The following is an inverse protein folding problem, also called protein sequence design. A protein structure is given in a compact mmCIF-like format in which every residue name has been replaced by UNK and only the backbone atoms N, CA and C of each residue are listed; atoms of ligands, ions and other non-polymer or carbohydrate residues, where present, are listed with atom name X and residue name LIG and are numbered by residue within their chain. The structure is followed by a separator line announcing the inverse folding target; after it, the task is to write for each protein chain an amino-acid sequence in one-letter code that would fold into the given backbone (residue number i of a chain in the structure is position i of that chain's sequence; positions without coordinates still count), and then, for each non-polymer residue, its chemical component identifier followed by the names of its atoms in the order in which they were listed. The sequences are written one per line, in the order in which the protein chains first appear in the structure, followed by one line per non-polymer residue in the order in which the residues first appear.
data_IF_900107657364
#
_entry.id   IF_900107657364
#
_cell.length_a   1.000
_cell.length_b   1.000
_cell.length_c   1.000
_cell.angle_alpha   90.00
_cell.angle_beta   90.00
_cell.angle_gamma   90.00
#
_symmetry.space_group_name_H-M   'P 1'
#
loop_
_entity.id
_entity.type
_entity.pdbx_description
1 polymer ?
#
# COMPACT_ATOMS: atom_id res chain seq x y z
N UNK A 1 -16.54 -23.42 0.16
CA UNK A 1 -17.04 -23.07 1.39
C UNK A 1 -16.12 -22.33 2.14
N UNK A 2 -14.90 -22.82 2.50
CA UNK A 2 -14.34 -21.59 2.99
C UNK A 2 -13.63 -20.77 3.48
N UNK A 3 -13.75 -20.26 1.65
CA UNK A 3 -13.43 -19.03 0.94
C UNK A 3 -13.62 -17.91 1.11
N UNK A 4 -15.39 -18.32 0.91
CA UNK A 4 -16.66 -17.91 1.16
C UNK A 4 -16.63 -16.98 2.71
N UNK A 5 -16.86 -17.84 4.00
CA UNK A 5 -16.44 -18.26 5.19
C UNK A 5 -15.50 -17.20 5.95
N UNK A 6 -14.56 -17.33 5.36
CA UNK A 6 -13.74 -16.57 5.57
C UNK A 6 -13.55 -14.93 5.25
N UNK A 7 -13.79 -14.52 4.09
CA UNK A 7 -14.12 -13.28 3.31
C UNK A 7 -15.13 -12.50 4.05
N UNK A 8 -16.64 -13.36 4.26
CA UNK A 8 -17.53 -12.62 5.31
C UNK A 8 -16.95 -11.96 6.67
N UNK A 9 -16.55 -13.38 7.10
CA UNK A 9 -16.22 -12.63 8.97
C UNK A 9 -14.63 -11.72 8.76
N UNK A 10 -14.00 -11.47 7.65
CA UNK A 10 -13.16 -10.37 7.72
C UNK A 10 -14.11 -8.82 7.11
N UNK A 11 -14.95 -8.88 6.38
CA UNK A 11 -15.12 -8.12 6.37
C UNK A 11 -16.42 -7.43 7.32
N UNK A 12 -17.08 -8.25 7.80
CA UNK A 12 -18.03 -7.86 8.55
C UNK A 12 -17.20 -7.14 9.85
N UNK A 13 -16.01 -7.02 10.36
CA UNK A 13 -14.94 -6.74 11.37
C UNK A 13 -14.67 -5.52 10.55
N UNK A 14 -14.38 -5.31 9.19
CA UNK A 14 -13.90 -4.16 8.42
C UNK A 14 -15.18 -3.26 8.24
N UNK A 15 -16.28 -3.64 8.28
CA UNK A 15 -17.19 -2.67 7.75
C UNK A 15 -17.31 -1.56 8.39
N UNK A 16 -16.79 -0.99 9.61
CA UNK A 16 -16.93 -0.41 10.61
C UNK A 16 -15.77 1.02 9.69
N UNK A 17 -14.94 1.03 8.77
CA UNK A 17 -13.80 1.53 8.38
C UNK A 17 -14.50 2.13 6.90
N UNK A 18 -15.39 1.11 6.31
CA UNK A 18 -16.44 1.83 4.89
C UNK A 18 -15.84 3.23 4.22
N UNK A 19 -16.36 4.20 5.58
CA UNK A 19 -16.41 5.73 5.32
C UNK A 19 -15.17 6.32 5.34
N UNK A 20 -14.02 5.22 6.28
CA UNK A 20 -12.92 6.09 6.19
C UNK A 20 -11.91 6.19 5.06
N UNK A 21 -10.95 7.12 4.84
CA UNK A 21 -10.60 7.52 3.65
C UNK A 21 -8.97 6.60 3.96
N UNK A 22 -8.43 5.24 3.31
CA UNK A 22 -7.90 4.35 3.91
C UNK A 22 -6.67 4.18 2.87
N UNK A 23 -5.35 4.65 3.48
CA UNK A 23 -4.49 4.52 2.82
C UNK A 23 -3.62 3.34 2.88
N UNK A 24 -3.71 2.31 1.76
CA UNK A 24 -3.00 1.05 1.62
C UNK A 24 -1.68 1.27 1.28
N UNK A 25 -0.57 0.80 2.09
CA UNK A 25 0.87 0.72 1.22
C UNK A 25 0.99 -0.90 0.70
N UNK A 26 0.88 -0.52 -0.40
CA UNK A 26 1.32 -1.96 -1.60
C UNK A 26 2.80 -1.75 -1.66
N UNK A 27 3.44 -3.08 -1.73
CA UNK A 27 5.05 -3.10 -1.67
C UNK A 27 4.59 -3.73 -3.21
N UNK A 28 3.92 -4.45 -4.28
CA UNK A 28 3.87 -4.85 -5.20
C UNK A 28 4.07 -6.32 -4.92
N UNK A 29 3.68 -6.93 -3.60
CA UNK A 29 3.54 -8.00 -3.31
C UNK A 29 2.20 -8.91 -2.97
N UNK A 30 2.22 -10.38 -3.07
CA UNK A 30 1.02 -10.67 -3.28
C UNK A 30 0.17 -10.31 -2.36
N UNK A 31 0.69 -10.17 -1.01
CA UNK A 31 -0.50 -9.74 0.34
C UNK A 31 -0.81 -8.40 0.22
N UNK A 32 0.04 -7.38 -0.28
CA UNK A 32 -0.34 -6.05 -0.21
C UNK A 32 -1.53 -6.19 -1.36
N UNK A 33 -1.24 -6.69 -2.56
CA UNK A 33 -2.13 -6.77 -3.80
C UNK A 33 -3.41 -7.22 -3.85
N UNK A 34 -3.80 -8.13 -2.53
CA UNK A 34 -4.73 -9.30 -2.50
C UNK A 34 -5.48 -8.56 -1.35
N UNK A 35 -4.97 -7.24 -0.08
CA UNK A 35 -5.19 -6.44 0.91
C UNK A 35 -5.63 -5.49 -0.13
N UNK A 36 -5.43 -4.95 -1.06
CA UNK A 36 -6.01 -3.84 -1.79
C UNK A 36 -7.14 -4.05 -2.61
N UNK A 37 -6.86 -5.37 -3.64
CA UNK A 37 -8.08 -6.07 -4.08
C UNK A 37 -9.37 -6.26 -3.68
N UNK A 38 -9.15 -6.92 -2.38
CA UNK A 38 -10.30 -7.25 -1.61
C UNK A 38 -11.25 -5.81 -0.77
N UNK A 39 -10.12 -4.59 -0.41
CA UNK A 39 -10.93 -3.65 0.04
C UNK A 39 -11.71 -2.66 -1.45
N UNK A 40 -10.85 -2.88 -2.34
CA UNK A 40 -11.51 -2.27 -3.46
C UNK A 40 -12.89 -3.06 -4.10
N UNK A 41 -12.83 -4.43 -4.01
CA UNK A 41 -14.04 -5.41 -4.44
C UNK A 41 -15.50 -5.04 -3.41
N UNK A 42 -15.07 -4.81 -1.75
CA UNK A 42 -16.11 -4.31 -0.81
C UNK A 42 -15.90 -2.80 -0.96
N UNK A 43 -15.62 -1.87 -1.92
CA UNK A 43 -16.10 -0.48 -1.76
C UNK A 43 -15.56 0.17 -0.79
N UNK A 44 -14.56 -0.11 -0.19
CA UNK A 44 -13.91 0.97 0.30
C UNK A 44 -13.51 1.94 -0.46
N UNK A 45 -13.05 3.04 0.31
CA UNK A 45 -12.56 4.18 -0.18
C UNK A 45 -11.08 4.61 0.06
N UNK A 46 -10.16 3.74 -0.61
CA UNK A 46 -8.76 3.34 -0.53
C UNK A 46 -8.27 4.32 -1.69
N UNK A 47 -6.76 4.46 -1.08
CA UNK A 47 -5.17 5.22 -2.32
C UNK A 47 -4.41 4.28 -1.82
N UNK A 48 -3.41 4.57 -2.91
CA UNK A 48 -2.21 3.43 -2.78
C UNK A 48 -1.04 4.46 -2.38
N UNK A 49 -0.45 3.60 -1.57
CA UNK A 49 1.20 4.42 -1.19
C UNK A 49 2.32 3.57 -1.64
N UNK A 50 3.43 3.91 -2.20
CA UNK A 50 5.04 3.01 -2.84
C UNK A 50 5.12 3.30 -2.66
N UNK A 51 6.73 2.80 -1.90
CA UNK A 51 8.18 3.35 -1.80
C UNK A 51 8.78 2.23 -2.21
N UNK A 52 9.53 2.87 -3.29
CA UNK A 52 10.46 2.21 -4.02
C UNK A 52 12.19 2.64 -3.77
N UNK A 53 12.57 1.55 -2.82
CA UNK A 53 13.90 2.15 -2.33
C UNK A 53 15.33 1.89 -3.05
N UNK A 54 14.49 0.96 -4.55
CA UNK A 54 15.95 0.50 -5.22
C UNK A 54 16.71 0.03 -5.16
N UNK A 55 16.57 -1.19 -4.07
CA UNK A 55 17.66 -1.80 -3.22
C UNK A 55 17.82 -3.22 -4.34
N UNK A 56 16.81 -3.85 -5.52
CA UNK A 56 16.94 -4.86 -6.26
C UNK A 56 16.54 -4.73 -7.60
N UNK A 57 17.60 -3.86 -8.24
CA UNK A 57 17.72 -3.31 -9.51
C UNK A 57 15.84 -3.86 -10.39
N UNK A 58 16.24 -4.49 -11.31
CA UNK A 58 14.92 -5.04 -12.07
C UNK A 58 13.70 -5.04 -11.23
N UNK A 59 14.05 -5.52 -9.98
CA UNK A 59 13.14 -6.36 -9.45
C UNK A 59 12.22 -5.04 -9.19
N UNK A 60 12.56 -4.02 -8.70
CA UNK A 60 12.13 -2.42 -7.97
C UNK A 60 11.46 -2.02 -8.92
N UNK A 61 11.51 -2.09 -10.35
CA UNK A 61 11.18 -1.68 -11.67
C UNK A 61 10.11 -2.34 -11.45
N UNK A 62 9.94 -3.07 -11.78
CA UNK A 62 8.71 -4.48 -11.96
C UNK A 62 7.39 -3.60 -10.96
N UNK A 63 7.83 -4.00 -9.92
CA UNK A 63 6.85 -3.65 -8.91
C UNK A 63 5.95 -2.37 -8.82
N UNK A 64 6.98 -1.18 -8.83
CA UNK A 64 6.73 0.26 -9.28
C UNK A 64 5.57 0.33 -10.28
N UNK A 65 6.03 -0.26 -11.68
CA UNK A 65 5.64 -0.86 -12.90
C UNK A 65 4.09 -1.01 -12.23
N UNK A 66 4.32 -2.56 -11.90
CA UNK A 66 3.09 -3.45 -11.51
C UNK A 66 1.94 -2.38 -11.02
N UNK A 67 2.72 -1.49 -9.97
CA UNK A 67 1.72 -0.72 -8.85
C UNK A 67 0.57 0.48 -9.57
N UNK A 68 1.94 1.14 -10.06
CA UNK A 68 1.15 2.11 -11.07
C UNK A 68 0.14 1.56 -12.45
N UNK A 69 0.28 0.01 -12.61
CA UNK A 69 -0.59 -0.02 -13.45
C UNK A 69 -1.96 -0.65 -12.46
N UNK A 70 -1.77 -1.26 -11.40
CA UNK A 70 -2.89 -1.23 -10.68
C UNK A 70 -3.58 -0.01 -10.32
N UNK A 71 -3.34 0.71 -10.16
CA UNK A 71 -3.79 2.45 -9.27
C UNK A 71 -4.32 2.16 -10.71
N UNK A 72 -3.75 2.74 -12.07
CA UNK A 72 -4.48 3.30 -13.35
C UNK A 72 -5.40 2.46 -13.46
N UNK A 73 -5.54 1.35 -13.56
CA UNK A 73 -6.69 0.17 -14.09
C UNK A 73 -7.89 0.02 -12.96
N UNK A 74 -7.66 0.58 -11.49
CA UNK A 74 -8.94 0.60 -10.84
C UNK A 74 -8.66 2.21 -10.49
N UNK A 75 -8.34 3.32 -11.03
CA UNK A 75 -9.04 4.69 -10.80
C UNK A 75 -8.25 4.71 -9.48
N UNK A 76 -7.59 4.61 -9.14
CA UNK A 76 -6.43 4.85 -7.43
C UNK A 76 -5.49 6.40 -7.50
N UNK A 77 -5.53 6.62 -6.58
CA UNK A 77 -4.79 7.65 -6.12
C UNK A 77 -3.62 7.04 -5.66
N UNK A 78 -2.00 7.53 -6.51
CA UNK A 78 -1.02 6.58 -6.20
C UNK A 78 -0.81 7.67 -5.59
N UNK A 79 0.19 7.55 -4.47
CA UNK A 79 1.58 7.99 -4.01
C UNK A 79 2.95 6.91 -4.16
N UNK A 80 3.36 7.67 -4.83
CA UNK A 80 5.17 7.47 -4.77
C UNK A 80 6.47 7.80 -4.43
N UNK A 81 6.86 7.46 -3.33
CA UNK A 81 8.19 7.79 -3.31
C UNK A 81 9.61 6.89 -3.43
N UNK A 82 10.12 7.49 -4.14
CA UNK A 82 11.52 6.66 -5.11
C UNK A 82 12.69 7.25 -4.39
N UNK A 83 13.64 6.21 -3.75
CA UNK A 83 14.90 6.98 -3.26
C UNK A 83 16.10 7.08 -4.15
N UNK A 84 16.81 7.08 -3.89
CA UNK A 84 18.14 7.40 -4.88
C UNK A 84 19.02 5.97 -4.81
N UNK A 85 19.56 5.89 -5.95
CA UNK A 85 20.28 4.39 -5.56
C UNK A 85 21.62 5.11 -4.58
N UNK A 86 21.86 3.83 -3.18
CA UNK A 86 22.82 4.56 -2.16
C UNK A 86 22.34 5.68 -0.95
N UNK A 87 20.98 5.64 -1.05
CA UNK A 87 20.18 6.53 0.26
C UNK A 87 20.19 5.34 1.47
N UNK A 88 20.19 4.51 1.05
CA UNK A 88 20.11 3.40 2.49
C UNK A 88 21.74 3.06 2.66
N UNK A 89 21.98 2.96 4.16
CA UNK A 89 23.21 2.56 4.55
C UNK A 89 23.21 1.28 5.07
N UNK A 90 24.11 0.73 5.94
CA UNK A 90 24.46 -0.93 6.54
C UNK A 90 23.56 -1.08 7.47
N UNK A 91 22.37 -0.46 7.66
CA UNK A 91 21.37 -1.01 8.67
C UNK A 91 19.64 -0.83 7.77
N UNK A 92 19.91 -1.62 6.49
CA UNK A 92 18.67 -1.34 5.12
C UNK A 92 17.58 -1.59 5.57
N UNK A 93 17.46 -2.27 7.16
CA UNK A 93 15.68 -2.40 6.97
C UNK A 93 15.32 -1.86 8.05
N UNK A 94 16.18 -1.22 9.19
CA UNK A 94 15.76 -0.31 9.88
C UNK A 94 15.18 0.80 9.44
N UNK A 95 16.38 1.04 8.56
CA UNK A 95 16.10 2.55 7.71
C UNK A 95 15.19 2.91 7.14
N UNK A 96 14.70 1.59 6.02
CA UNK A 96 13.69 1.42 5.07
C UNK A 96 12.49 1.50 5.77
N UNK A 97 12.68 0.74 7.17
CA UNK A 97 11.08 1.30 7.59
C UNK A 97 10.83 2.41 8.18
N UNK A 98 12.06 2.83 9.04
CA UNK A 98 11.82 4.50 9.50
C UNK A 98 11.17 5.75 7.98
N UNK A 99 12.31 5.08 7.45
CA UNK A 99 11.35 6.31 5.64
C UNK A 99 10.29 5.56 5.46
N UNK A 100 9.81 4.82 5.78
CA UNK A 100 8.58 4.37 5.35
C UNK A 100 7.10 4.86 5.87
N UNK A 101 7.56 4.58 7.42
CA UNK A 101 6.65 5.05 8.06
C UNK A 101 6.66 6.64 8.15
N UNK A 102 7.93 7.28 8.45
CA UNK A 102 7.98 8.77 9.00
C UNK A 102 7.05 8.94 7.11
N UNK A 103 7.36 8.77 5.92
CA UNK A 103 6.65 8.85 4.91
C UNK A 103 4.88 9.15 4.92
N UNK A 104 4.88 7.46 5.09
CA UNK A 104 3.41 7.21 5.39
C UNK A 104 2.41 8.08 6.60
N UNK A 105 2.72 8.45 7.87
CA UNK A 105 2.70 9.77 8.24
C UNK A 105 2.24 11.38 7.66
N UNK A 106 3.44 11.07 6.84
CA UNK A 106 3.30 12.67 6.32
C UNK A 106 2.43 12.87 5.41
N UNK A 107 2.09 11.72 4.25
CA UNK A 107 0.81 11.54 3.07
C UNK A 107 -0.21 11.10 3.85
N UNK A 108 -0.71 10.79 4.95
CA UNK A 108 -1.83 10.70 6.23
C UNK A 108 -2.46 11.84 6.61
N UNK A 109 -1.51 12.84 6.68
CA UNK A 109 -1.92 14.73 7.30
C UNK A 109 -2.14 15.24 6.36
N UNK A 110 -1.00 15.34 5.27
CA UNK A 110 -1.24 15.97 4.05
C UNK A 110 -2.26 15.84 3.18
N UNK A 111 -3.12 14.67 2.56
CA UNK A 111 -4.01 14.31 2.14
C UNK A 111 -5.07 13.84 3.03
N UNK A 112 -5.27 13.95 4.44
CA UNK A 112 -6.43 13.53 5.27
C UNK A 112 -6.89 12.45 5.34
N UNK A 113 -6.32 11.53 5.29
CA UNK A 113 -6.49 9.67 5.35
C UNK A 113 -6.58 9.46 6.99
N UNK A 114 -7.76 8.92 6.86
CA UNK A 114 -7.89 7.95 8.47
C UNK A 114 -7.06 7.31 9.06
N UNK A 115 -6.52 6.12 7.73
CA UNK A 115 -6.50 5.11 8.53
C UNK A 115 -5.19 4.65 7.47
N UNK A 116 -4.12 3.88 7.93
CA UNK A 116 -3.45 3.39 7.08
C UNK A 116 -3.20 1.92 7.18
N UNK A 117 -3.21 1.26 6.40
CA UNK A 117 -3.26 -0.19 6.44
C UNK A 117 -2.11 -1.17 5.12
N UNK A 118 -1.62 -2.20 5.82
CA UNK A 118 0.16 -2.93 5.26
C UNK A 118 -0.15 -4.31 5.08
#
# INVERSE_FOLDING_TARGET
MSHFLFENNVLKKLKKFKEKKILVCMSGGLDSTVLAHLLLKNNFKISVAHVNYCLRGNESLKNEKFVRKFCKSNKLKLHLKKLQKGELNKSIQIEARKIRYDWFKKILIEYNYDLITT
#
